data_IF_964584637658
#
_entry.id   IF_964584637658
#
_cell.length_a   1.000
_cell.length_b   1.000
_cell.length_c   1.000
_cell.angle_alpha   90.00
_cell.angle_beta   90.00
_cell.angle_gamma   90.00
#
_symmetry.space_group_name_H-M   'P 1'
#
loop_
_entity.id
_entity.type
_entity.pdbx_description
1 polymer ?
#
# COMPACT_ATOMS: atom_id res chain seq x y z
N UNK A 1 -5.37 -2.99 -13.69
CA UNK A 1 -6.00 -3.43 -12.53
C UNK A 1 -5.85 -1.96 -12.12
N UNK A 2 -6.36 -1.42 -10.96
CA UNK A 2 -6.34 0.02 -10.65
C UNK A 2 -5.39 0.38 -10.04
N UNK A 3 -4.96 1.52 -10.06
CA UNK A 3 -3.70 2.42 -9.75
C UNK A 3 -4.01 3.79 -9.02
N UNK A 4 -3.59 4.25 -7.78
CA UNK A 4 -3.19 5.11 -7.58
C UNK A 4 -2.32 5.78 -6.82
N UNK A 5 -1.73 6.75 -7.79
CA UNK A 5 -0.34 7.12 -7.02
C UNK A 5 0.12 8.47 -6.46
N UNK A 6 -0.03 8.81 -5.69
CA UNK A 6 0.18 10.17 -4.88
C UNK A 6 1.70 10.33 -4.43
N UNK A 7 1.11 11.89 -4.72
CA UNK A 7 2.82 12.56 -4.42
C UNK A 7 2.49 13.68 -3.58
N UNK A 8 3.29 13.33 -2.23
CA UNK A 8 2.98 13.92 -1.16
C UNK A 8 3.93 13.70 -0.26
N UNK A 9 4.29 14.53 0.92
CA UNK A 9 5.04 14.85 2.23
C UNK A 9 4.19 13.72 2.98
N UNK A 10 3.18 13.07 3.05
CA UNK A 10 2.83 11.81 3.91
C UNK A 10 1.90 12.31 5.19
N UNK A 11 1.94 13.48 5.31
CA UNK A 11 1.05 13.83 6.30
C UNK A 11 -0.52 14.35 6.42
N UNK A 12 -1.40 13.73 7.29
CA UNK A 12 -2.59 13.55 7.08
C UNK A 12 -2.95 14.88 8.13
N UNK A 13 -4.11 16.04 7.94
CA UNK A 13 -4.59 16.74 8.36
C UNK A 13 -6.00 17.09 7.87
N UNK A 14 -7.17 17.09 8.94
CA UNK A 14 -8.11 17.58 9.11
C UNK A 14 -8.94 16.68 8.16
N UNK A 15 -8.66 14.83 7.77
CA UNK A 15 -9.45 14.47 6.95
C UNK A 15 -10.77 13.96 7.38
N UNK A 16 -11.81 14.04 6.92
CA UNK A 16 -12.98 13.36 7.53
C UNK A 16 -13.14 11.87 7.80
N UNK A 17 -12.62 11.21 6.57
CA UNK A 17 -12.50 9.86 6.62
C UNK A 17 -11.30 8.70 7.49
N UNK A 18 -11.73 8.09 8.51
CA UNK A 18 -10.76 7.00 8.56
C UNK A 18 -9.70 6.23 7.93
N UNK A 19 -8.83 5.81 8.41
CA UNK A 19 -7.73 4.86 7.91
C UNK A 19 -8.65 3.64 7.15
N UNK A 20 -8.99 3.24 8.15
CA UNK A 20 -9.85 2.14 8.20
C UNK A 20 -10.81 2.01 6.98
N UNK A 21 -11.77 2.79 6.74
CA UNK A 21 -12.60 3.17 6.26
C UNK A 21 -12.09 3.65 4.44
N UNK A 22 -10.72 4.11 4.62
CA UNK A 22 -10.27 4.20 3.31
C UNK A 22 -9.67 2.70 3.17
N UNK A 23 -8.84 2.38 3.74
CA UNK A 23 -8.45 1.37 3.36
C UNK A 23 -9.03 -0.25 2.89
N UNK A 24 -10.19 -0.45 3.64
CA UNK A 24 -11.78 -1.11 3.19
C UNK A 24 -11.74 -0.77 1.65
N UNK A 25 -12.37 0.51 1.40
CA UNK A 25 -12.89 0.79 0.05
C UNK A 25 -11.64 0.55 -0.96
N UNK A 26 -10.45 0.83 -0.72
CA UNK A 26 -8.94 0.33 -1.65
C UNK A 26 -8.76 -0.87 -1.72
N UNK A 27 -9.06 -1.62 -0.75
CA UNK A 27 -9.23 -3.64 -0.77
C UNK A 27 -10.10 -4.06 -1.30
N UNK A 28 -11.19 -3.44 -1.69
CA UNK A 28 -12.70 -3.80 -1.60
C UNK A 28 -12.87 -3.78 -3.24
N UNK A 29 -12.05 -3.05 -3.25
CA UNK A 29 -11.83 -2.52 -4.87
C UNK A 29 -10.73 -2.90 -5.82
N UNK A 30 -9.76 -3.56 -5.02
CA UNK A 30 -8.60 -3.96 -5.66
C UNK A 30 -7.65 -2.66 -6.08
N UNK A 31 -7.37 -1.63 -5.49
CA UNK A 31 -6.91 -0.71 -6.00
C UNK A 31 -5.35 -0.70 -5.03
N UNK A 32 -4.27 -0.64 -6.07
CA UNK A 32 -2.84 -0.57 -5.55
C UNK A 32 -2.48 1.04 -5.03
N UNK A 33 -1.83 1.55 -4.04
CA UNK A 33 -1.25 2.44 -4.02
C UNK A 33 0.32 2.91 -3.86
N UNK A 34 0.52 3.25 -5.28
CA UNK A 34 1.61 3.64 -4.93
C UNK A 34 2.33 5.31 -4.51
N UNK A 35 3.26 5.65 -3.89
CA UNK A 35 3.70 7.12 -3.40
C UNK A 35 5.20 6.76 -3.89
N UNK A 36 5.01 8.82 -3.72
CA UNK A 36 6.57 9.34 -4.09
C UNK A 36 6.05 10.41 -3.16
N UNK A 37 7.00 9.80 -1.74
CA UNK A 37 7.43 10.79 -0.47
C UNK A 37 7.87 12.02 -0.24
N UNK A 38 7.33 13.12 -0.58
CA UNK A 38 7.96 14.70 -0.41
C UNK A 38 8.63 14.99 0.59
N UNK A 39 10.21 14.22 0.68
CA UNK A 39 10.77 14.64 1.70
C UNK A 39 10.60 14.36 3.39
N UNK A 40 11.32 14.54 4.56
CA UNK A 40 11.09 13.51 5.98
C UNK A 40 11.13 12.41 6.04
N UNK A 41 10.18 11.61 5.08
CA UNK A 41 10.66 9.45 4.86
C UNK A 41 12.13 9.59 4.36
N UNK A 42 12.71 10.10 3.66
CA UNK A 42 14.00 9.72 2.82
C UNK A 42 15.78 9.88 3.68
N UNK A 43 15.30 10.22 5.57
CA UNK A 43 15.96 10.11 5.80
C UNK A 43 16.54 8.55 6.71
N UNK A 44 18.13 8.30 6.32
CA UNK A 44 18.51 6.88 6.78
C UNK A 44 18.17 6.67 8.09
N UNK A 45 17.21 5.45 8.53
CA UNK A 45 16.92 4.85 9.56
C UNK A 45 15.19 5.09 10.07
N UNK A 46 14.62 5.46 9.36
CA UNK A 46 12.88 6.12 9.48
C UNK A 46 12.11 4.83 8.77
N UNK A 47 12.94 4.25 7.98
CA UNK A 47 12.25 2.54 7.76
C UNK A 47 11.99 2.22 9.09
N UNK A 48 12.40 2.18 10.17
CA UNK A 48 12.62 1.43 11.28
C UNK A 48 11.26 1.78 12.72
N UNK A 49 10.80 3.38 11.91
CA UNK A 49 9.81 4.30 12.79
C UNK A 49 8.42 4.43 12.48
N UNK A 50 8.24 3.54 11.54
CA UNK A 50 6.45 3.35 10.98
C UNK A 50 5.76 3.25 11.73
N UNK A 51 6.18 2.86 13.15
CA UNK A 51 5.16 2.38 14.37
C UNK A 51 4.62 3.48 15.36
N UNK A 52 5.30 4.31 15.39
CA UNK A 52 5.90 4.99 16.74
C UNK A 52 4.25 6.36 17.05
N UNK A 53 3.03 6.48 17.34
CA UNK A 53 2.61 7.07 17.96
C UNK A 53 2.78 8.28 18.50
N UNK A 54 3.45 9.98 18.38
CA UNK A 54 3.84 10.64 18.88
C UNK A 54 2.78 11.59 19.53
N UNK A 55 2.37 11.45 20.94
CA UNK A 55 1.64 12.69 20.91
C UNK A 55 1.41 13.73 20.34
N UNK A 56 1.08 14.62 20.36
CA UNK A 56 0.74 15.97 19.15
C UNK A 56 1.45 15.92 17.94
N UNK A 57 1.47 14.85 17.11
CA UNK A 57 2.07 15.02 15.49
C UNK A 57 1.57 14.16 14.70
N UNK A 58 0.77 13.22 15.39
CA UNK A 58 -0.23 12.02 14.59
C UNK A 58 0.54 11.49 14.10
N UNK A 59 0.33 10.17 13.20
CA UNK A 59 1.19 8.97 12.61
C UNK A 59 2.32 10.42 11.76
N UNK A 60 3.61 10.15 11.82
CA UNK A 60 4.68 10.61 11.17
C UNK A 60 4.37 10.93 9.47
N UNK A 61 4.13 9.60 8.98
CA UNK A 61 3.52 9.33 7.41
C UNK A 61 2.55 8.22 7.74
N UNK A 62 1.32 8.46 7.25
CA UNK A 62 0.06 7.51 6.63
C UNK A 62 0.34 6.51 5.68
N UNK A 63 0.89 7.20 4.41
CA UNK A 63 0.98 7.11 3.12
C UNK A 63 1.57 5.55 2.95
N UNK A 64 2.83 5.45 4.00
CA UNK A 64 3.48 4.23 3.91
C UNK A 64 2.68 3.38 4.54
N UNK A 65 1.69 3.43 5.30
CA UNK A 65 0.63 2.12 5.63
C UNK A 65 -0.65 1.82 4.55
N UNK A 66 -0.96 2.80 3.65
CA UNK A 66 -1.55 3.17 2.26
C UNK A 66 -1.08 1.97 1.47
N UNK A 67 0.51 2.21 1.29
CA UNK A 67 0.71 1.50 0.22
C UNK A 67 1.42 0.29 0.60
N UNK A 68 1.87 -0.15 1.92
CA UNK A 68 1.73 -1.26 2.35
C UNK A 68 0.71 -2.44 2.27
N UNK A 69 -0.26 -2.28 2.79
CA UNK A 69 -1.54 -2.88 3.03
C UNK A 69 -2.02 -3.03 1.66
N UNK A 70 -1.85 -2.72 0.74
CA UNK A 70 -2.50 -2.12 -0.60
C UNK A 70 -1.31 -3.06 -1.63
N UNK A 71 0.06 -3.32 -1.11
CA UNK A 71 1.05 -4.18 -1.93
C UNK A 71 1.74 -3.14 -3.19
N UNK A 72 1.53 -1.78 -2.55
CA UNK A 72 2.12 -0.79 -3.22
C UNK A 72 3.47 -0.62 -3.08
N UNK A 73 4.41 0.39 -4.09
CA UNK A 73 5.78 0.84 -3.29
C UNK A 73 5.43 1.89 -2.96
N UNK A 74 6.63 2.92 -2.10
CA UNK A 74 7.08 4.04 -1.98
C UNK A 74 8.81 4.77 -2.59
N UNK A 75 8.59 5.53 -3.12
CA UNK A 75 9.80 5.65 -4.36
C UNK A 75 10.17 7.21 -2.84
N UNK A 76 11.72 7.02 -2.58
CA UNK A 76 11.91 8.28 -1.43
C UNK A 76 12.49 9.61 -2.20
N UNK A 77 12.60 9.66 -3.65
CA UNK A 77 13.51 11.12 -4.02
C UNK A 77 12.59 11.65 -4.65
N UNK A 78 12.78 13.24 -4.72
CA UNK A 78 12.15 14.40 -5.56
C UNK A 78 12.85 14.87 -6.34
N UNK A 79 12.98 14.14 -7.60
CA UNK A 79 13.87 14.79 -8.53
C UNK A 79 13.11 14.58 -9.46
N UNK A 80 13.25 15.58 -10.70
CA UNK A 80 12.31 14.66 -11.38
C UNK A 80 13.04 13.41 -12.34
N UNK A 81 14.14 13.38 -12.44
CA UNK A 81 14.48 11.59 -12.43
C UNK A 81 13.55 10.78 -12.00
N UNK A 82 14.16 10.95 -10.81
CA UNK A 82 13.02 9.71 -10.15
C UNK A 82 11.54 9.47 -10.18
N UNK A 83 10.75 10.94 -10.61
CA UNK A 83 9.54 10.24 -11.05
C UNK A 83 9.34 10.15 -12.11
N UNK A 84 9.90 9.89 -13.16
CA UNK A 84 9.88 9.52 -14.09
C UNK A 84 10.14 8.15 -14.37
N UNK A 85 11.77 7.83 -13.47
CA UNK A 85 11.94 6.51 -13.29
C UNK A 85 10.73 5.80 -12.19
N UNK A 86 10.35 6.21 -11.49
CA UNK A 86 8.98 5.56 -10.64
C UNK A 86 7.49 5.62 -11.47
N UNK A 87 7.43 6.64 -12.53
CA UNK A 87 6.34 6.11 -13.43
C UNK A 87 6.79 4.70 -14.10
N UNK A 88 7.84 4.62 -14.89
CA UNK A 88 8.08 3.65 -15.45
C UNK A 88 8.13 2.81 -14.79
N UNK A 89 8.50 2.59 -13.80
CA UNK A 89 9.01 1.27 -12.96
C UNK A 89 6.95 0.64 -12.40
N UNK A 90 6.32 1.82 -11.86
CA UNK A 90 4.82 1.45 -11.37
C UNK A 90 4.19 0.54 -12.97
N UNK A 91 4.71 1.37 -13.75
CA UNK A 91 3.72 0.72 -14.88
C UNK A 91 4.33 -0.43 -15.77
N UNK A 92 5.76 -0.92 -15.37
CA UNK A 92 6.57 -2.36 -15.51
C UNK A 92 5.59 -3.06 -14.97
N UNK A 93 5.59 -3.17 -13.26
CA UNK A 93 4.64 -3.74 -12.28
C UNK A 93 3.35 -3.85 -12.41
N UNK A 94 2.71 -2.83 -13.02
CA UNK A 94 1.86 -3.10 -13.56
C UNK A 94 1.21 -4.17 -14.59
N UNK A 95 2.75 -4.32 -15.52
CA UNK A 95 2.52 -5.00 -16.37
C UNK A 95 2.81 -6.52 -16.37
N UNK A 96 3.46 -6.56 -14.96
CA UNK A 96 4.47 -7.83 -14.72
C UNK A 96 3.83 -8.68 -13.45
N UNK A 97 2.37 -8.36 -12.75
CA UNK A 97 1.94 -8.66 -12.02
C UNK A 97 1.53 -9.96 -11.76
N UNK A 98 1.73 -10.57 -10.86
CA UNK A 98 1.27 -12.15 -10.70
C UNK A 98 -0.11 -11.78 -10.42
N UNK A 99 -1.25 -13.09 -10.84
CA UNK A 99 -2.25 -12.86 -9.85
C UNK A 99 -2.43 -15.01 -9.25
N UNK A 100 -2.56 -14.35 -8.10
CA UNK A 100 -2.47 -15.95 -7.19
C UNK A 100 -4.08 -15.97 -6.97
N UNK A 101 -4.53 -17.23 -7.33
CA UNK A 101 -6.01 -17.89 -6.98
C UNK A 101 -5.82 -19.12 -5.55
N UNK A 102 -6.87 -18.81 -4.99
CA UNK A 102 -6.73 -19.81 -4.05
C UNK A 102 -8.27 -19.69 -3.52
N UNK A 103 -8.80 -20.91 -3.40
CA UNK A 103 -10.21 -21.14 -2.46
C UNK A 103 -10.07 -21.39 -0.52
N UNK A 104 -11.29 -21.02 -0.01
CA UNK A 104 -11.44 -20.91 1.15
C UNK A 104 -12.50 -21.80 1.74
N UNK A 105 -12.56 -22.05 2.53
CA UNK A 105 -13.11 -22.97 3.46
C UNK A 105 -14.08 -22.33 4.20
N UNK A 106 -13.86 -21.25 4.16
CA UNK A 106 -14.46 -20.34 5.20
C UNK A 106 -15.58 -19.89 4.34
N UNK A 107 -16.91 -19.65 5.35
CA UNK A 107 -18.42 -18.98 4.61
C UNK A 107 -17.85 -17.36 4.48
N UNK A 108 -18.70 -17.02 3.21
CA UNK A 108 -18.71 -15.69 2.32
C UNK A 108 -19.28 -14.53 3.06
N UNK A 109 -18.26 -14.33 4.65
CA UNK A 109 -18.22 -13.27 5.09
C UNK A 109 -17.25 -11.95 4.28
N UNK A 110 -18.44 -10.72 4.78
CA UNK A 110 -17.87 -9.74 4.58
C UNK A 110 -16.35 -9.18 5.13
N UNK A 111 -16.22 -9.84 6.45
CA UNK A 111 -14.73 -9.70 6.95
C UNK A 111 -13.72 -9.83 6.32
N UNK A 112 -12.74 -9.02 6.88
CA UNK A 112 -11.34 -8.59 6.79
C UNK A 112 -10.52 -9.80 6.76
N UNK A 113 -9.59 -10.47 5.58
CA UNK A 113 -8.96 -11.53 5.34
C UNK A 113 -7.37 -11.54 5.22
N UNK A 114 -6.88 -11.79 6.30
CA UNK A 114 -5.37 -11.74 5.90
C UNK A 114 -4.74 -12.27 5.04
N UNK A 115 -3.50 -11.89 4.08
CA UNK A 115 -3.25 -13.19 3.53
C UNK A 115 -1.15 -12.88 3.42
N UNK A 116 -0.95 -14.08 3.25
CA UNK A 116 0.91 -13.88 3.53
C UNK A 116 1.06 -14.37 2.34
N UNK A 117 1.73 -14.00 1.04
CA UNK A 117 2.37 -14.51 -0.09
C UNK A 117 3.82 -14.93 0.56
N UNK A 118 4.43 -16.16 0.31
CA UNK A 118 5.72 -16.50 0.27
C UNK A 118 6.10 -17.41 -1.13
N UNK A 119 7.62 -17.10 -1.21
CA UNK A 119 7.99 -17.02 -2.36
C UNK A 119 9.26 -18.37 -1.81
N UNK A 120 9.74 -19.57 -3.05
CA UNK A 120 10.63 -20.79 -2.65
C UNK A 120 12.20 -19.72 -3.00
N UNK A 121 11.96 -19.05 -3.65
CA UNK A 121 13.34 -18.70 -4.14
C UNK A 121 14.32 -17.10 -3.19
N UNK A 122 15.19 -17.51 -2.88
CA UNK A 122 15.70 -16.74 -1.80
C UNK A 122 15.91 -15.56 -1.96
N UNK A 123 16.81 -14.34 -1.37
CA UNK A 123 16.69 -13.36 -1.51
C UNK A 123 15.92 -12.22 -2.93
N UNK A 124 14.26 -12.54 -2.83
CA UNK A 124 13.82 -11.74 -3.13
C UNK A 124 12.78 -10.56 -2.14
N UNK A 125 12.33 -9.76 -2.88
CA UNK A 125 11.71 -8.57 -2.15
C UNK A 125 10.49 -9.56 -2.17
N UNK A 126 9.66 -9.62 -1.77
CA UNK A 126 7.75 -10.37 -1.96
C UNK A 126 7.18 -8.66 -1.59
N UNK A 127 6.27 -8.07 -2.76
CA UNK A 127 5.62 -6.70 -2.79
C UNK A 127 3.69 -7.62 -2.63
N UNK A 128 3.24 -8.01 -1.47
CA UNK A 128 1.69 -8.63 -1.97
C UNK A 128 0.83 -7.15 -0.94
N UNK A 129 -0.28 -7.33 -1.12
CA UNK A 129 -1.52 -6.90 -0.46
C UNK A 129 -1.33 -7.35 1.20
N UNK A 130 -1.80 -6.80 2.24
CA UNK A 130 -1.86 -7.65 3.65
C UNK A 130 -2.61 -8.28 3.64
N UNK A 131 -4.19 -8.40 2.80
CA UNK A 131 -5.17 -9.29 2.91
C UNK A 131 -6.20 -8.50 1.47
N UNK A 132 -7.57 -8.89 2.16
CA UNK A 132 -8.42 -8.23 1.26
C UNK A 132 -9.97 -8.56 1.86
N UNK A 133 -10.93 -7.37 1.66
CA UNK A 133 -12.06 -7.78 1.73
C UNK A 133 -12.82 -8.94 0.81
N UNK A 134 -13.59 -9.43 0.84
CA UNK A 134 -14.62 -10.53 -0.01
C UNK A 134 -15.63 -9.15 -0.20
N UNK A 135 -15.77 -9.32 -1.99
CA UNK A 135 -16.94 -8.62 -2.70
C UNK A 135 -18.10 -9.27 -1.62
N UNK A 136 -19.50 -8.32 -1.17
CA UNK A 136 -20.42 -8.84 -0.87
C UNK A 136 -21.06 -9.86 -2.13
N UNK A 137 -21.60 -10.85 -1.57
CA UNK A 137 -22.26 -12.13 -2.62
C UNK A 137 -22.91 -11.23 -3.56
N UNK A 138 -22.83 -11.10 -4.81
CA UNK A 138 -23.69 -10.90 -6.36
C UNK A 138 -24.75 -10.76 -5.58
N UNK A 139 -25.84 -10.22 -5.62
CA UNK A 139 -27.60 -10.55 -5.17
C UNK A 139 -28.12 -10.93 -6.70
#
# INVERSE_FOLDING_TARGET
>A
RKIVFVISDGREEGSEAGYSDVLKVLLTNDVSVYALAVDAAAIPGYRTLGSIHIPLFGYGNILGKYVSATGGESFAEFTRDSIESAYARVTEQARNQYTLGYTTRETAASDYRSIEVKVHRPSLEVHAKDGYYPLPPQR
#
